data_IF_561684301483
#
_entry.id   IF_561684301483
#
_cell.length_a   1.000
_cell.length_b   1.000
_cell.length_c   1.000
_cell.angle_alpha   90.00
_cell.angle_beta   90.00
_cell.angle_gamma   90.00
#
_symmetry.space_group_name_H-M   'P 1'
#
loop_
_entity.id
_entity.type
_entity.pdbx_description
1 polymer ?
#
# COMPACT_ATOMS: atom_id res chain seq x y z
N UNK A 1 -8.80 21.65 26.37
CA UNK A 1 -8.32 20.57 26.31
C UNK A 1 -9.44 19.55 25.06
N UNK A 2 -8.43 19.74 23.90
CA UNK A 2 -9.16 19.42 22.24
C UNK A 2 -8.82 17.49 22.25
N UNK A 3 -10.36 17.38 23.03
CA UNK A 3 -10.06 15.84 22.71
C UNK A 3 -9.96 15.51 21.44
N UNK A 4 -9.01 14.57 21.45
CA UNK A 4 -8.61 13.83 20.31
C UNK A 4 -9.08 12.54 20.02
N UNK A 5 -10.46 12.78 18.70
CA UNK A 5 -11.35 12.41 18.13
C UNK A 5 -10.21 10.98 17.92
N UNK A 6 -10.91 9.98 18.22
CA UNK A 6 -9.29 8.70 17.82
C UNK A 6 -10.16 8.49 16.18
N UNK A 7 -9.13 8.40 15.32
CA UNK A 7 -8.94 8.16 14.07
C UNK A 7 -10.10 6.87 14.05
N UNK A 8 -10.57 6.80 13.62
CA UNK A 8 -11.42 5.38 12.70
C UNK A 8 -10.15 4.55 12.12
N UNK A 9 -10.56 3.38 13.12
CA UNK A 9 -9.16 2.30 12.72
C UNK A 9 -9.32 1.94 11.44
N UNK A 10 -10.71 2.11 10.73
CA UNK A 10 -10.51 1.84 9.27
C UNK A 10 -10.18 2.81 8.22
N UNK A 11 -10.39 4.15 8.76
CA UNK A 11 -9.68 4.82 7.77
C UNK A 11 -8.42 5.20 7.88
N UNK A 12 -7.53 4.77 9.01
CA UNK A 12 -6.08 4.67 9.34
C UNK A 12 -5.91 3.63 8.04
N UNK A 13 -6.41 2.69 8.25
CA UNK A 13 -5.58 0.96 7.61
C UNK A 13 -6.16 1.69 6.12
N UNK A 14 -7.18 2.17 5.60
CA UNK A 14 -7.42 2.63 4.00
C UNK A 14 -6.53 3.62 3.75
N UNK A 15 -5.94 4.85 4.80
CA UNK A 15 -4.85 5.46 4.90
C UNK A 15 -3.93 4.91 4.33
N UNK A 16 -2.94 4.00 5.32
CA UNK A 16 -2.16 3.21 4.93
C UNK A 16 -1.76 2.65 3.22
N UNK A 17 -2.81 1.73 3.28
CA UNK A 17 -3.20 1.09 2.10
C UNK A 17 -2.99 2.03 0.63
N UNK A 18 -3.68 3.08 1.26
CA UNK A 18 -3.70 3.86 -0.45
C UNK A 18 -2.22 4.77 -0.66
N UNK A 19 -1.84 5.07 0.59
CA UNK A 19 -0.12 5.22 0.62
C UNK A 19 0.67 3.75 -0.14
N UNK A 20 0.67 2.87 0.12
CA UNK A 20 1.75 1.69 -0.61
C UNK A 20 1.05 1.59 -1.97
N UNK A 21 -0.01 1.80 -2.02
CA UNK A 21 -0.49 1.45 -3.72
C UNK A 21 0.05 2.73 -4.88
N UNK A 22 0.13 3.92 -4.02
CA UNK A 22 0.61 5.28 -4.71
C UNK A 22 2.04 4.84 -5.02
N UNK A 23 2.97 4.05 -4.37
CA UNK A 23 4.13 3.81 -4.42
C UNK A 23 4.52 2.73 -5.12
N UNK A 24 3.55 1.93 -5.41
CA UNK A 24 3.63 0.49 -6.17
C UNK A 24 3.52 1.73 -7.95
N UNK A 25 2.34 2.41 -7.65
CA UNK A 25 1.98 3.47 -9.13
C UNK A 25 3.18 4.08 -9.66
N UNK A 26 3.50 4.51 -8.98
CA UNK A 26 5.01 5.33 -8.99
C UNK A 26 6.17 4.63 -9.50
N UNK A 27 6.69 3.96 -8.88
CA UNK A 27 7.93 3.39 -9.55
C UNK A 27 7.55 2.47 -11.08
N UNK A 28 6.15 1.83 -10.54
CA UNK A 28 5.92 1.14 -11.85
C UNK A 28 5.59 2.01 -12.90
N UNK A 29 5.55 3.52 -12.65
CA UNK A 29 5.74 4.47 -13.64
C UNK A 29 7.19 4.94 -14.03
N UNK A 30 7.86 4.50 -13.15
CA UNK A 30 9.09 4.97 -13.20
C UNK A 30 9.61 4.09 -14.63
N UNK A 31 9.71 2.84 -13.92
CA UNK A 31 10.19 1.92 -14.69
C UNK A 31 9.69 1.51 -16.41
N UNK A 32 8.86 2.42 -16.65
CA UNK A 32 8.33 2.51 -17.69
C UNK A 32 8.52 3.81 -18.78
N UNK A 33 9.62 4.51 -17.92
CA UNK A 33 9.92 5.46 -18.43
C UNK A 33 11.03 5.23 -18.66
N UNK A 34 12.07 4.22 -17.93
CA UNK A 34 13.56 4.00 -17.88
C UNK A 34 13.33 2.76 -19.26
N UNK A 35 13.85 3.35 -20.33
CA UNK A 35 14.51 2.24 -21.77
C UNK A 35 16.13 1.38 -21.75
N UNK A 36 16.79 2.42 -20.94
CA UNK A 36 18.03 1.57 -20.96
C UNK A 36 19.28 1.27 -19.33
N UNK A 37 18.66 1.10 -18.34
CA UNK A 37 19.55 1.07 -17.41
C UNK A 37 18.79 0.02 -16.71
N UNK A 38 19.14 -1.35 -16.90
CA UNK A 38 18.79 -2.39 -16.60
C UNK A 38 18.59 -3.03 -14.92
N UNK A 39 19.56 -2.08 -14.42
CA UNK A 39 19.84 -2.56 -13.09
C UNK A 39 18.98 -1.06 -12.23
N UNK A 40 18.81 0.03 -12.67
CA UNK A 40 17.99 0.52 -12.07
C UNK A 40 16.47 0.54 -12.25
N UNK A 41 16.16 -0.46 -13.19
CA UNK A 41 14.69 -1.19 -13.76
C UNK A 41 14.41 -2.15 -12.17
N UNK A 42 15.70 -3.08 -12.23
CA UNK A 42 15.59 -4.25 -11.29
C UNK A 42 15.43 -3.64 -10.20
N UNK A 43 16.36 -2.44 -9.95
CA UNK A 43 16.02 -1.79 -8.11
C UNK A 43 14.87 -1.20 -8.05
N UNK A 44 13.93 -0.82 -9.28
CA UNK A 44 12.71 -0.07 -8.64
C UNK A 44 11.47 -1.08 -8.85
N UNK A 45 11.66 -2.37 -9.27
CA UNK A 45 10.97 -3.57 -9.41
C UNK A 45 10.87 -3.99 -8.35
N UNK A 46 12.35 -3.90 -7.11
CA UNK A 46 12.60 -4.10 -6.06
C UNK A 46 11.61 -3.61 -4.93
N UNK A 47 11.44 -1.99 -5.79
CA UNK A 47 11.20 -1.21 -4.57
C UNK A 47 9.25 -1.63 -4.18
N UNK A 48 8.61 -1.86 -5.70
CA UNK A 48 7.25 -1.94 -6.11
C UNK A 48 7.16 -3.34 -5.61
N UNK A 49 8.24 -4.29 -5.47
CA UNK A 49 7.30 -5.72 -4.71
C UNK A 49 7.56 -5.46 -3.29
N UNK A 50 8.12 -4.82 -2.90
CA UNK A 50 8.33 -4.70 -1.40
C UNK A 50 7.10 -3.92 -0.69
N UNK A 51 6.67 -3.06 -1.47
CA UNK A 51 5.31 -2.27 -1.58
C UNK A 51 4.61 -2.59 -1.55
N UNK A 52 4.41 -3.94 -2.31
CA UNK A 52 3.51 -5.10 -2.39
C UNK A 52 3.05 -5.75 -1.44
N UNK A 53 4.09 -6.35 -1.00
CA UNK A 53 4.08 -7.21 -0.09
C UNK A 53 3.84 -6.49 1.59
N UNK A 54 4.43 -4.90 1.32
CA UNK A 54 3.66 -4.52 2.64
C UNK A 54 1.97 -4.67 2.63
N UNK A 55 1.77 -4.21 1.67
CA UNK A 55 0.28 -4.37 1.32
C UNK A 55 -0.60 -5.41 1.93
N UNK A 56 -0.11 -6.70 1.25
CA UNK A 56 -0.98 -7.87 1.36
C UNK A 56 -0.54 -7.91 2.83
N UNK A 57 0.62 -7.74 4.33
CA UNK A 57 0.49 -7.82 5.06
C UNK A 57 -1.15 -6.67 6.01
N UNK A 58 -0.60 -5.71 5.27
CA UNK A 58 -1.62 -5.22 6.27
C UNK A 58 -3.12 -5.68 5.69
N UNK A 59 -3.29 -6.08 4.31
CA UNK A 59 -4.76 -6.74 4.37
C UNK A 59 -4.99 -8.15 4.84
N UNK A 60 -4.34 -8.22 5.48
CA UNK A 60 -4.39 -10.22 6.62
C UNK A 60 -5.20 -8.93 8.23
N UNK A 61 -4.68 -7.89 8.45
CA UNK A 61 -5.33 -7.32 9.11
C UNK A 61 -6.11 -6.55 9.85
N UNK A 62 -7.06 -6.90 8.52
CA UNK A 62 -8.42 -6.11 7.96
C UNK A 62 -9.11 -6.89 8.27
N UNK A 63 -10.54 -6.18 9.30
CA UNK A 63 -11.48 -7.05 10.12
C UNK A 63 -12.25 -7.37 9.48
N UNK A 64 -12.63 -9.12 9.50
CA UNK A 64 -13.30 -10.01 8.84
C UNK A 64 -14.51 -9.06 8.91
N UNK A 65 -15.41 -9.12 7.87
CA UNK A 65 -16.65 -8.76 7.94
C UNK A 65 -17.73 -9.67 9.04
N UNK A 66 -18.21 -9.21 9.71
CA UNK A 66 -18.95 -10.26 10.40
C UNK A 66 -19.90 -10.93 9.25
N UNK A 67 -20.21 -12.35 9.40
CA UNK A 67 -21.64 -13.03 8.92
C UNK A 67 -22.44 -12.21 9.40
N UNK A 68 -23.61 -11.80 8.29
CA UNK A 68 -24.74 -11.12 7.92
C UNK A 68 -25.66 -12.07 8.97
N UNK A 69 -26.39 -11.98 10.05
CA UNK A 69 -27.21 -12.53 10.79
C UNK A 69 -28.38 -13.34 9.74
N UNK A 70 -28.74 -14.13 9.15
CA UNK A 70 -29.74 -14.50 8.31
C UNK A 70 -31.09 -14.24 8.99
#
# INVERSE_FOLDING_TARGET
MTDHIPEDPARALIHEFRNLLAVIINYSELIADEANDPEAIKADIQEVRSAAERAIMLTEKLPRPEPKPS
#
